data_IF_036195170562
#
_entry.id   IF_036195170562
#
_cell.length_a   1.000
_cell.length_b   1.000
_cell.length_c   1.000
_cell.angle_alpha   90.00
_cell.angle_beta   90.00
_cell.angle_gamma   90.00
#
_symmetry.space_group_name_H-M   'P 1'
#
loop_
_entity.id
_entity.type
_entity.pdbx_description
1 polymer ?
#
# COMPACT_ATOMS: atom_id res chain seq x y z
N UNK A 1 40.76 -15.95 24.45
CA UNK A 1 39.50 -16.64 23.64
C UNK A 1 38.62 -15.96 24.84
N UNK A 2 38.08 -14.72 24.71
CA UNK A 2 37.01 -13.78 25.51
C UNK A 2 35.76 -13.78 24.28
N UNK A 3 34.57 -14.23 24.40
CA UNK A 3 33.61 -14.08 23.68
C UNK A 3 32.77 -12.83 24.28
N UNK A 4 32.56 -11.98 23.10
CA UNK A 4 31.75 -10.68 22.93
C UNK A 4 30.47 -11.10 23.21
N UNK A 5 29.50 -11.21 23.50
CA UNK A 5 28.15 -11.27 23.36
C UNK A 5 27.65 -9.96 22.70
N UNK A 6 26.68 -10.18 21.84
CA UNK A 6 26.65 -8.94 21.51
C UNK A 6 24.76 -8.15 22.17
N UNK A 7 24.53 -7.71 22.56
CA UNK A 7 23.57 -7.15 23.38
C UNK A 7 22.31 -6.72 22.52
N UNK A 8 21.26 -6.89 22.19
CA UNK A 8 20.02 -6.51 21.20
C UNK A 8 19.91 -5.22 21.29
N UNK A 9 19.88 -4.33 20.21
CA UNK A 9 19.53 -2.83 20.57
C UNK A 9 18.04 -2.26 21.16
N UNK A 10 18.11 -2.07 22.29
CA UNK A 10 17.06 -1.07 22.86
C UNK A 10 16.62 0.17 22.31
N UNK A 11 15.47 0.29 21.73
CA UNK A 11 14.91 1.59 21.33
C UNK A 11 15.03 2.73 22.63
N UNK A 12 15.95 3.84 22.66
CA UNK A 12 16.20 4.65 23.21
C UNK A 12 14.75 5.48 24.04
N UNK A 13 13.78 5.12 23.43
CA UNK A 13 12.48 5.79 23.30
C UNK A 13 11.51 5.00 24.47
N UNK A 14 11.29 5.71 25.89
CA UNK A 14 10.39 5.05 26.68
C UNK A 14 9.08 4.81 26.15
N UNK A 15 8.43 3.87 25.96
CA UNK A 15 7.07 3.66 25.68
C UNK A 15 5.91 4.11 27.06
N UNK A 16 6.92 4.47 28.45
CA UNK A 16 6.06 4.59 29.22
C UNK A 16 5.52 5.95 29.65
N UNK A 17 6.26 6.75 28.91
CA UNK A 17 6.10 8.53 29.01
C UNK A 17 4.82 8.85 28.11
N UNK A 18 3.75 9.38 29.28
CA UNK A 18 3.09 10.11 28.30
C UNK A 18 3.50 11.39 28.11
N UNK A 19 4.94 12.09 28.02
CA UNK A 19 5.58 13.37 27.73
C UNK A 19 4.87 13.62 26.22
N UNK A 20 4.88 13.00 25.32
CA UNK A 20 4.75 13.13 24.22
C UNK A 20 3.16 14.00 24.07
N UNK A 21 2.43 14.04 24.77
CA UNK A 21 0.70 14.64 24.82
C UNK A 21 0.85 16.16 24.96
N UNK A 22 2.19 17.00 25.44
CA UNK A 22 2.14 18.02 26.05
C UNK A 22 2.92 18.66 24.84
N UNK A 23 3.58 18.16 23.89
CA UNK A 23 4.75 19.15 22.76
C UNK A 23 3.81 20.29 22.17
N UNK A 24 4.07 21.55 22.51
CA UNK A 24 3.61 21.73 20.95
C UNK A 24 3.38 22.10 19.66
N UNK A 25 2.32 21.79 19.47
CA UNK A 25 2.03 21.56 18.29
C UNK A 25 2.44 23.04 17.24
N UNK A 26 3.08 22.88 15.88
CA UNK A 26 3.20 24.12 15.43
C UNK A 26 1.81 24.65 14.89
N UNK A 27 1.84 26.29 14.93
CA UNK A 27 0.74 26.95 14.48
C UNK A 27 -1.03 26.68 13.77
N UNK A 28 -0.16 25.96 12.30
CA UNK A 28 -1.27 25.73 11.39
C UNK A 28 -1.19 24.26 11.07
N UNK A 29 -1.02 23.48 12.32
CA UNK A 29 -2.11 22.21 12.60
C UNK A 29 -3.59 22.10 12.16
N UNK A 30 -3.87 20.85 10.94
CA UNK A 30 -5.51 20.69 11.24
C UNK A 30 -6.17 20.60 12.19
N UNK A 31 -7.26 20.67 13.10
CA UNK A 31 -8.01 20.09 13.72
C UNK A 31 -7.49 18.82 14.02
N UNK A 32 -7.70 18.20 15.37
CA UNK A 32 -7.03 16.72 15.45
C UNK A 32 -8.73 15.95 15.51
N UNK A 33 -9.53 15.27 14.40
CA UNK A 33 -10.60 14.93 14.45
C UNK A 33 -10.17 13.50 14.40
N UNK A 34 -10.59 12.89 15.36
CA UNK A 34 -10.22 11.51 15.71
C UNK A 34 -12.12 10.77 15.70
N UNK A 35 -12.19 10.78 14.58
CA UNK A 35 -13.53 9.96 14.49
C UNK A 35 -13.41 8.32 14.66
N UNK A 36 -13.36 8.14 15.98
CA UNK A 36 -13.53 6.97 16.39
C UNK A 36 -15.06 6.32 16.11
N UNK A 37 -15.25 5.63 14.77
CA UNK A 37 -16.52 5.02 14.43
C UNK A 37 -16.34 3.87 15.26
N UNK A 38 -17.43 3.86 16.39
CA UNK A 38 -17.70 2.44 17.51
C UNK A 38 -18.89 1.91 16.67
N UNK A 39 -18.54 0.18 16.54
CA UNK A 39 -19.76 -0.52 16.38
C UNK A 39 -18.71 -1.83 16.92
N UNK A 40 -19.60 -2.85 16.97
CA UNK A 40 -20.24 -3.56 18.41
C UNK A 40 -18.80 -4.61 18.91
N UNK A 41 -18.68 -4.65 20.20
CA UNK A 41 -17.46 -5.79 20.53
C UNK A 41 -17.29 -6.68 20.70
N UNK A 42 -17.25 -7.83 19.65
CA UNK A 42 -17.06 -9.35 20.39
C UNK A 42 -15.98 -9.96 19.36
N UNK A 43 -15.14 -9.69 19.46
CA UNK A 43 -14.12 -11.19 19.74
C UNK A 43 -12.58 -10.37 19.43
N UNK A 44 -11.68 -11.23 20.07
CA UNK A 44 -9.95 -10.43 20.29
C UNK A 44 -10.25 -11.67 19.30
N UNK A 45 -9.84 -10.47 18.13
CA UNK A 45 -8.60 -10.91 17.14
C UNK A 45 -7.70 -9.37 17.24
N UNK A 46 -6.47 -9.68 16.72
CA UNK A 46 -5.79 -8.48 16.58
C UNK A 46 -6.03 -7.93 15.33
N UNK A 47 -7.10 -7.00 15.21
CA UNK A 47 -7.69 -6.50 13.71
C UNK A 47 -8.20 -5.99 13.55
N UNK A 48 -7.66 -4.62 14.21
CA UNK A 48 -8.13 -3.21 14.01
C UNK A 48 -6.76 -2.30 13.48
N UNK A 49 -6.51 -2.49 12.09
CA UNK A 49 -5.66 -1.84 10.96
C UNK A 49 -6.94 -0.26 11.28
N UNK A 50 -5.99 1.08 11.11
CA UNK A 50 -6.83 1.92 11.14
C UNK A 50 -5.80 3.11 11.05
N UNK A 51 -6.39 3.65 9.60
CA UNK A 51 -5.52 4.51 9.21
C UNK A 51 -5.48 5.81 9.61
N UNK A 52 -4.22 6.26 9.06
CA UNK A 52 -3.94 7.51 10.03
C UNK A 52 -4.96 8.85 9.68
N UNK A 53 -4.99 9.47 10.89
CA UNK A 53 -5.97 10.59 10.50
C UNK A 53 -5.15 11.50 9.63
N UNK A 54 -6.10 12.55 9.69
CA UNK A 54 -5.38 13.72 8.65
C UNK A 54 -3.79 14.64 9.75
N UNK A 55 -4.39 15.02 10.89
CA UNK A 55 -3.29 15.22 11.58
C UNK A 55 -2.08 14.51 11.64
N UNK A 56 -2.29 13.15 12.15
CA UNK A 56 -1.10 12.18 11.57
C UNK A 56 -0.43 11.73 10.63
N UNK A 57 -1.03 12.19 9.42
CA UNK A 57 -0.65 12.28 8.07
C UNK A 57 0.21 13.19 7.36
N UNK A 58 0.19 14.45 8.17
CA UNK A 58 0.09 16.15 7.67
C UNK A 58 1.63 15.93 8.29
N UNK A 59 1.76 15.61 10.23
CA UNK A 59 2.54 15.62 10.76
C UNK A 59 4.04 14.73 9.96
N UNK A 60 3.46 13.32 9.43
CA UNK A 60 4.16 12.63 8.69
C UNK A 60 5.12 13.11 7.58
N UNK A 61 4.08 13.73 7.07
CA UNK A 61 4.64 14.83 5.87
C UNK A 61 5.75 15.57 5.76
N UNK A 62 5.42 16.64 7.11
CA UNK A 62 5.99 17.48 7.55
C UNK A 62 7.39 17.26 7.70
N UNK A 63 7.27 16.19 8.74
CA UNK A 63 9.01 15.06 8.96
C UNK A 63 9.50 14.97 8.04
N UNK A 64 8.73 14.52 6.75
CA UNK A 64 9.47 14.27 5.04
C UNK A 64 10.45 15.25 4.73
N UNK A 65 9.80 16.63 5.19
CA UNK A 65 10.09 18.13 4.24
C UNK A 65 9.31 18.36 2.70
N UNK A 66 7.91 17.24 2.71
CA UNK A 66 7.30 17.45 1.78
C UNK A 66 6.31 18.49 1.97
N UNK A 67 6.68 19.41 2.46
CA UNK A 67 5.96 20.61 2.84
C UNK A 67 3.75 20.53 2.47
N UNK A 68 3.69 19.67 3.38
CA UNK A 68 2.32 19.91 3.32
C UNK A 68 1.50 21.03 4.00
N UNK A 69 -0.18 20.98 2.93
CA UNK A 69 -0.79 22.25 3.71
C UNK A 69 -1.55 21.60 4.10
N UNK A 70 -2.31 22.02 5.08
CA UNK A 70 -3.36 21.53 6.12
C UNK A 70 -4.45 21.33 5.45
N UNK A 71 -4.69 22.35 4.35
CA UNK A 71 -5.82 22.58 3.24
C UNK A 71 -5.91 21.56 2.79
N UNK A 72 -5.01 20.92 2.44
CA UNK A 72 -5.27 19.60 1.40
C UNK A 72 -5.20 18.22 1.97
N UNK A 73 -5.26 18.25 3.19
CA UNK A 73 -5.28 17.41 3.66
C UNK A 73 -6.71 16.84 3.52
N UNK A 74 -8.14 16.63 3.57
CA UNK A 74 -9.25 16.87 3.83
C UNK A 74 -9.43 15.69 2.18
N UNK A 75 -8.29 16.44 1.22
CA UNK A 75 -9.13 15.96 0.04
C UNK A 75 -7.74 14.65 -0.25
N UNK A 76 -6.37 14.71 -0.04
CA UNK A 76 -5.34 13.80 0.03
C UNK A 76 -5.75 12.52 0.68
N UNK A 77 -5.55 12.77 2.14
CA UNK A 77 -5.85 11.53 3.23
C UNK A 77 -6.79 10.41 2.08
N UNK A 78 -8.23 10.87 2.57
CA UNK A 78 -9.16 9.75 1.28
C UNK A 78 -8.61 9.51 -0.11
N UNK A 79 -8.02 10.10 -0.44
CA UNK A 79 -7.31 9.61 -1.90
C UNK A 79 -5.46 8.64 -1.68
N UNK A 80 -5.26 8.62 -0.71
CA UNK A 80 -4.26 7.91 -0.38
C UNK A 80 -4.63 6.68 -0.03
N UNK A 81 -5.86 6.67 0.87
CA UNK A 81 -6.26 5.57 1.89
C UNK A 81 -7.01 4.73 0.75
N UNK A 82 -7.82 5.58 -0.22
CA UNK A 82 -8.26 4.64 -1.29
C UNK A 82 -7.62 4.04 -2.36
N UNK A 83 -6.53 4.35 -2.33
CA UNK A 83 -5.33 3.80 -3.69
C UNK A 83 -4.70 2.44 -2.55
N UNK A 84 -4.63 2.85 -1.15
CA UNK A 84 -4.34 1.62 -0.80
C UNK A 84 -5.15 0.73 -0.77
N UNK A 85 -6.77 0.66 -0.51
CA UNK A 85 -7.43 -0.31 -0.41
C UNK A 85 -7.56 -0.82 -2.06
N UNK A 86 -7.44 -0.44 -2.72
CA UNK A 86 -7.24 -1.02 -4.34
C UNK A 86 -5.99 -2.07 -4.43
N UNK A 87 -5.22 -1.17 -3.90
CA UNK A 87 -4.02 -1.78 -4.08
C UNK A 87 -3.47 -3.51 -3.29
N UNK A 88 -4.41 -3.19 -2.14
CA UNK A 88 -5.03 -4.46 -1.60
C UNK A 88 -5.65 -5.31 -2.01
N UNK A 89 -6.63 -4.99 -2.49
CA UNK A 89 -7.72 -5.57 -3.17
C UNK A 89 -6.92 -6.40 -4.54
N UNK A 90 -6.18 -5.65 -5.03
CA UNK A 90 -5.44 -6.37 -6.13
C UNK A 90 -4.28 -7.66 -5.96
N UNK A 91 -3.78 -7.38 -4.59
CA UNK A 91 -2.62 -8.20 -3.84
C UNK A 91 -4.04 -9.58 -3.14
N UNK A 92 -4.96 -9.00 -2.68
CA UNK A 92 -6.42 -10.36 -2.34
C UNK A 92 -6.30 -10.90 -3.73
N UNK A 93 -6.59 -10.46 -4.77
CA UNK A 93 -7.00 -11.50 -6.12
C UNK A 93 -5.74 -12.23 -6.84
N UNK A 94 -4.49 -11.66 -6.30
CA UNK A 94 -2.90 -12.49 -6.36
C UNK A 94 -3.25 -13.67 -5.50
N UNK A 95 -4.24 -13.39 -4.35
CA UNK A 95 -3.58 -14.12 -3.14
C UNK A 95 -4.84 -15.13 -2.96
N UNK A 96 -5.84 -15.72 -4.05
CA UNK A 96 -7.30 -15.55 -4.12
C UNK A 96 -6.67 -17.12 -4.45
N UNK A 97 -7.30 -18.62 -3.59
CA UNK A 97 -6.84 -19.85 -4.11
C UNK A 97 -6.00 -20.34 -3.12
N UNK A 98 -4.78 -19.45 -2.98
CA UNK A 98 -3.63 -20.01 -2.45
C UNK A 98 -3.44 -20.12 -1.11
N UNK A 99 -4.33 -20.57 -0.15
CA UNK A 99 -4.67 -21.35 1.11
C UNK A 99 -4.36 -20.19 2.27
N UNK A 100 -4.08 -18.66 1.66
CA UNK A 100 -4.24 -18.14 3.12
C UNK A 100 -5.31 -18.11 3.89
N UNK A 101 -6.40 -18.62 3.59
CA UNK A 101 -7.72 -18.65 4.63
C UNK A 101 -7.47 -19.72 5.79
N UNK A 102 -6.71 -20.91 5.38
CA UNK A 102 -6.23 -21.97 6.33
C UNK A 102 -5.92 -21.41 7.44
N UNK A 103 -5.11 -20.45 7.43
CA UNK A 103 -4.39 -19.75 8.65
C UNK A 103 -4.12 -18.65 9.38
N UNK A 104 -5.76 -18.40 8.91
CA UNK A 104 -6.32 -16.57 9.31
C UNK A 104 -6.27 -15.32 8.46
N UNK A 105 -6.31 -16.04 7.29
CA UNK A 105 -5.73 -15.01 6.33
C UNK A 105 -4.81 -13.88 5.93
N UNK A 106 -4.64 -13.73 5.16
CA UNK A 106 -3.15 -12.85 4.24
C UNK A 106 -2.87 -11.52 4.93
N UNK A 107 -1.95 -11.45 5.32
CA UNK A 107 -1.39 -10.24 6.36
C UNK A 107 -0.51 -9.23 5.69
N UNK A 108 -0.50 -8.18 5.77
CA UNK A 108 0.48 -7.33 5.36
C UNK A 108 1.55 -7.40 6.51
N UNK A 109 2.74 -7.83 6.28
CA UNK A 109 4.18 -8.04 6.84
C UNK A 109 4.97 -6.53 7.31
N UNK A 110 5.04 -5.60 5.65
CA UNK A 110 5.30 -4.66 5.59
C UNK A 110 5.17 -4.22 4.66
N UNK A 111 5.37 -2.67 4.12
CA UNK A 111 5.42 -1.86 3.05
C UNK A 111 6.90 -1.09 3.31
N UNK A 112 7.72 -0.90 1.56
CA UNK A 112 8.42 0.41 1.78
C UNK A 112 8.52 0.80 0.08
N UNK A 113 8.30 2.25 0.70
CA UNK A 113 8.29 2.97 -1.13
C UNK A 113 9.60 2.61 -1.34
N UNK A 114 9.96 3.10 -2.43
CA UNK A 114 11.23 2.82 -3.50
C UNK A 114 11.01 3.64 -4.80
N UNK A 115 10.72 5.00 -4.40
CA UNK A 115 10.70 5.92 -5.06
C UNK A 115 11.90 6.21 -6.72
N UNK A 116 12.89 6.02 -6.20
CA UNK A 116 14.19 6.86 -6.97
C UNK A 116 14.11 4.97 -7.62
N UNK A 117 14.35 3.76 -7.31
CA UNK A 117 14.29 2.50 -8.01
C UNK A 117 12.93 1.85 -9.17
N UNK A 118 13.56 1.99 -10.37
CA UNK A 118 12.47 1.32 -11.51
C UNK A 118 12.59 -0.12 -11.54
N UNK A 119 11.26 -0.81 -11.25
CA UNK A 119 11.18 -2.14 -11.47
C UNK A 119 12.14 -2.40 -13.01
N UNK A 120 12.42 -3.51 -13.44
CA UNK A 120 12.89 -4.33 -14.66
C UNK A 120 11.97 -4.23 -15.15
N UNK A 121 10.64 -4.61 -15.81
CA UNK A 121 9.89 -4.60 -16.27
C UNK A 121 9.37 -2.76 -16.79
N UNK A 122 9.28 -1.99 -15.65
CA UNK A 122 9.31 -0.03 -15.72
C UNK A 122 10.41 0.02 -16.84
N UNK A 123 11.57 -0.49 -16.64
CA UNK A 123 13.21 -0.31 -16.83
C UNK A 123 12.74 -0.46 -18.60
N UNK A 124 12.48 -1.62 -19.12
CA UNK A 124 11.90 -2.36 -20.59
C UNK A 124 11.05 -1.23 -20.90
N UNK A 125 9.35 -0.71 -20.36
CA UNK A 125 8.52 -0.18 -21.21
C UNK A 125 9.25 1.01 -20.94
N UNK A 126 9.62 1.85 -20.17
CA UNK A 126 10.23 3.01 -20.50
C UNK A 126 11.32 2.95 -22.08
N UNK A 127 11.91 1.73 -21.99
CA UNK A 127 12.99 2.03 -23.44
C UNK A 127 12.09 1.49 -24.40
N UNK A 128 10.51 1.08 -24.39
CA UNK A 128 9.87 1.20 -25.52
C UNK A 128 9.11 2.43 -25.71
N UNK A 129 9.14 3.72 -24.80
CA UNK A 129 8.55 4.66 -24.58
C UNK A 129 7.38 5.18 -24.17
N UNK A 130 6.97 4.27 -23.05
CA UNK A 130 6.28 3.98 -22.06
C UNK A 130 5.93 4.99 -21.25
N UNK A 131 5.41 5.43 -20.13
CA UNK A 131 5.56 6.41 -19.53
C UNK A 131 6.03 5.67 -18.06
N UNK A 132 6.91 6.04 -17.52
CA UNK A 132 7.53 5.63 -16.00
C UNK A 132 7.10 5.90 -14.88
N UNK A 133 6.53 4.58 -14.26
CA UNK A 133 5.86 5.13 -12.99
C UNK A 133 6.45 6.21 -12.01
N UNK A 134 5.38 6.98 -11.82
CA UNK A 134 5.94 8.34 -10.71
C UNK A 134 6.06 7.55 -9.49
N UNK A 135 5.60 6.45 -8.95
CA UNK A 135 6.01 6.27 -7.46
C UNK A 135 5.93 4.36 -7.44
N UNK A 136 6.76 3.69 -6.58
CA UNK A 136 6.87 2.10 -6.35
C UNK A 136 7.10 1.74 -5.26
N UNK A 137 6.06 0.92 -5.19
CA UNK A 137 6.00 0.07 -3.51
C UNK A 137 6.35 -1.52 -3.60
N UNK A 138 7.56 -1.72 -2.44
CA UNK A 138 7.39 -2.82 -2.15
C UNK A 138 6.49 -3.25 -0.95
N UNK A 139 5.62 -4.35 -1.36
CA UNK A 139 5.13 -4.68 0.01
C UNK A 139 5.25 -6.56 0.33
N UNK A 140 5.26 -7.04 1.37
CA UNK A 140 5.79 -7.80 2.05
C UNK A 140 4.56 -8.80 2.40
N UNK A 141 3.87 -9.67 1.84
CA UNK A 141 2.74 -10.28 2.45
C UNK A 141 3.20 -11.69 3.04
N UNK A 142 2.61 -11.86 4.41
CA UNK A 142 2.29 -12.80 4.91
C UNK A 142 0.86 -14.29 4.63
N UNK A 143 1.58 -15.18 4.07
CA UNK A 143 0.89 -16.45 3.94
C UNK A 143 1.58 -17.69 4.58
N UNK A 144 0.25 -17.79 5.64
CA UNK A 144 0.96 -19.09 6.39
C UNK A 144 2.06 -19.63 6.89
N UNK A 145 2.91 -18.32 7.18
CA UNK A 145 4.24 -18.19 7.21
C UNK A 145 5.23 -18.23 6.06
N UNK A 146 4.65 -18.21 4.87
CA UNK A 146 5.24 -18.03 3.58
C UNK A 146 5.14 -16.54 3.28
N UNK A 147 6.43 -15.87 3.20
CA UNK A 147 6.20 -14.27 2.70
C UNK A 147 6.82 -14.04 1.52
N UNK A 148 5.75 -13.13 0.41
CA UNK A 148 5.65 -12.83 -0.74
C UNK A 148 6.07 -11.65 -0.93
N UNK A 149 6.65 -11.40 -1.90
CA UNK A 149 7.49 -9.47 -2.23
C UNK A 149 6.31 -9.65 -2.83
N UNK A 150 5.52 -8.54 -3.10
CA UNK A 150 5.01 -7.57 -4.28
C UNK A 150 5.49 -6.62 -4.74
N UNK A 151 5.51 -6.32 -5.92
CA UNK A 151 5.93 -4.51 -6.47
C UNK A 151 4.95 -4.32 -6.75
N UNK A 152 4.65 -3.13 -6.27
CA UNK A 152 3.29 -1.87 -7.16
C UNK A 152 4.02 -0.78 -7.55
N UNK A 153 3.69 -0.94 -9.17
CA UNK A 153 3.66 0.44 -9.78
C UNK A 153 2.77 1.14 -9.53
N UNK A 154 3.16 2.66 -9.80
CA UNK A 154 1.75 3.92 -9.53
C UNK A 154 1.98 4.10 -10.91
N UNK A 155 0.96 4.61 -11.81
CA UNK A 155 1.09 5.38 -13.01
C UNK A 155 0.03 6.71 -13.25
N UNK A 156 -0.08 7.63 -13.50
CA UNK A 156 -0.66 8.45 -13.87
C UNK A 156 -1.74 7.97 -15.28
N UNK A 157 -2.89 7.98 -14.81
CA UNK A 157 -3.56 7.51 -16.20
C UNK A 157 -4.43 8.47 -17.37
N UNK A 158 -4.13 7.80 -18.44
CA UNK A 158 -4.53 9.00 -19.38
C UNK A 158 -5.33 9.44 -19.83
N UNK A 159 -6.93 9.50 -19.07
CA UNK A 159 -8.03 9.93 -19.18
C UNK A 159 -7.59 10.81 -17.62
N UNK A 160 -6.29 11.77 -17.10
CA UNK A 160 -6.46 13.16 -16.03
C UNK A 160 -7.32 14.39 -16.86
N UNK A 161 -6.99 14.25 -18.40
CA UNK A 161 -7.72 15.08 -19.31
C UNK A 161 -9.00 14.95 -20.46
N UNK A 162 -10.10 15.67 -19.76
CA UNK A 162 -10.85 16.29 -20.42
C UNK A 162 -12.57 15.37 -20.89
N UNK A 163 -12.93 14.41 -20.09
CA UNK A 163 -14.26 13.93 -19.81
C UNK A 163 -14.67 13.45 -18.99
N UNK A 164 -14.91 13.99 -17.72
CA UNK A 164 -15.55 13.49 -16.52
C UNK A 164 -15.83 14.65 -15.68
N UNK A 165 -16.76 15.75 -15.89
CA UNK A 165 -17.32 16.81 -15.21
C UNK A 165 -17.45 15.88 -13.57
N UNK A 166 -17.16 16.87 -12.55
CA UNK A 166 -17.18 15.98 -11.21
C UNK A 166 -18.68 16.51 -10.89
N UNK A 167 -19.49 14.65 -10.91
CA UNK A 167 -20.27 14.36 -9.86
C UNK A 167 -19.84 14.16 -8.90
N UNK A 168 -20.00 15.73 -7.84
CA UNK A 168 -20.09 15.78 -6.67
C UNK A 168 -18.44 16.19 -6.09
N UNK A 169 -17.40 17.05 -6.88
CA UNK A 169 -17.01 17.81 -6.54
C UNK A 169 -15.54 17.28 -5.77
N UNK A 170 -15.78 15.72 -6.07
CA UNK A 170 -14.33 14.99 -5.82
C UNK A 170 -13.48 15.55 -7.07
N UNK A 171 -11.91 15.03 -7.27
CA UNK A 171 -11.52 15.35 -8.59
C UNK A 171 -10.94 14.30 -8.72
N UNK A 172 -11.16 13.96 -10.43
CA UNK A 172 -11.16 12.81 -11.08
C UNK A 172 -9.90 12.08 -11.36
N UNK A 173 -8.96 12.00 -10.45
CA UNK A 173 -8.18 11.87 -10.65
C UNK A 173 -7.69 9.81 -10.88
N UNK A 174 -7.70 10.28 -12.70
CA UNK A 174 -7.83 8.64 -13.40
C UNK A 174 -5.83 8.10 -12.97
N UNK A 175 -5.58 6.92 -11.97
CA UNK A 175 -4.65 6.34 -11.98
C UNK A 175 -4.60 5.20 -12.25
N UNK A 176 -3.18 4.25 -12.27
CA UNK A 176 -3.20 3.42 -12.70
C UNK A 176 -2.37 2.39 -11.80
N UNK A 177 -2.42 1.17 -11.26
CA UNK A 177 -1.64 0.55 -10.63
C UNK A 177 -1.43 -0.76 -11.06
N UNK A 178 0.11 -1.55 -11.35
CA UNK A 178 0.20 -2.42 -11.69
C UNK A 178 0.99 -3.39 -9.89
N UNK A 179 -0.14 -4.24 -10.08
CA UNK A 179 0.28 -5.10 -8.95
C UNK A 179 0.76 -6.54 -8.90
N UNK A 180 1.94 -6.76 -8.64
CA UNK A 180 2.57 -7.80 -9.05
C UNK A 180 3.57 -8.90 -8.29
N UNK A 181 3.60 -9.89 -7.98
CA UNK A 181 4.25 -10.87 -6.61
C UNK A 181 5.75 -10.13 -7.35
N UNK A 182 6.78 -10.32 -6.86
CA UNK A 182 8.30 -10.53 -7.33
C UNK A 182 8.46 -11.86 -7.70
N UNK A 183 9.59 -12.13 -8.60
CA UNK A 183 10.16 -13.13 -9.04
C UNK A 183 11.68 -13.02 -8.50
N UNK A 184 11.53 -13.21 -7.16
CA UNK A 184 12.52 -13.15 -6.05
C UNK A 184 12.80 -14.94 -5.73
N UNK A 185 11.73 -15.10 -5.97
CA UNK A 185 11.44 -16.71 -5.05
C UNK A 185 10.14 -17.85 -5.95
N UNK A 186 10.41 -19.06 -5.78
CA UNK A 186 9.65 -19.89 -6.80
C UNK A 186 8.08 -19.38 -6.91
N UNK A 187 7.66 -19.32 -5.54
CA UNK A 187 6.04 -19.12 -5.41
C UNK A 187 6.06 -17.77 -6.41
N UNK A 188 6.30 -16.89 -5.84
CA UNK A 188 6.32 -15.47 -6.75
C UNK A 188 6.17 -15.38 -8.23
N UNK A 189 6.87 -16.67 -8.79
CA UNK A 189 7.05 -16.91 -10.34
C UNK A 189 5.61 -17.87 -10.60
N UNK A 190 5.24 -18.98 -9.58
CA UNK A 190 4.39 -19.74 -9.61
C UNK A 190 3.27 -19.04 -10.08
N UNK A 191 2.87 -17.68 -8.83
CA UNK A 191 2.08 -16.95 -8.93
C UNK A 191 1.50 -16.10 -10.58
N UNK A 192 2.30 -15.95 -10.75
CA UNK A 192 2.92 -15.50 -12.08
C UNK A 192 2.34 -16.17 -13.66
N UNK A 193 3.00 -17.62 -13.36
CA UNK A 193 2.63 -18.34 -14.46
C UNK A 193 1.39 -19.32 -14.38
N UNK A 194 0.88 -19.27 -13.08
CA UNK A 194 -0.80 -19.40 -12.75
C UNK A 194 -1.81 -18.26 -13.92
N UNK A 195 -1.81 -16.94 -13.11
CA UNK A 195 -2.18 -16.22 -13.45
C UNK A 195 -2.09 -16.32 -14.89
N UNK A 196 -0.89 -16.20 -15.73
CA UNK A 196 -0.70 -16.66 -17.25
C UNK A 196 -1.78 -17.23 -17.18
N UNK A 197 -1.64 -18.45 -17.66
CA UNK A 197 -2.57 -19.65 -18.00
C UNK A 197 -4.01 -19.42 -17.26
N UNK A 198 -4.22 -19.22 -16.41
CA UNK A 198 -5.47 -18.78 -15.81
C UNK A 198 -6.16 -17.83 -16.93
N UNK A 199 -5.72 -16.49 -17.34
CA UNK A 199 -5.94 -15.80 -18.06
C UNK A 199 -6.18 -16.17 -19.78
N UNK A 200 -5.18 -16.86 -20.13
CA UNK A 200 -5.20 -17.61 -21.09
C UNK A 200 -5.97 -18.70 -21.64
N UNK A 201 -6.02 -19.51 -20.73
CA UNK A 201 -6.71 -20.73 -20.96
C UNK A 201 -8.55 -20.16 -20.54
N UNK A 202 -8.89 -19.31 -19.74
CA UNK A 202 -10.33 -18.65 -19.67
C UNK A 202 -10.17 -18.04 -20.64
N UNK A 203 -9.59 -16.81 -21.47
CA UNK A 203 -10.01 -16.07 -22.39
C UNK A 203 -9.88 -16.78 -23.56
N UNK A 204 -9.70 -18.27 -24.04
CA UNK A 204 -10.00 -18.80 -24.48
C UNK A 204 -11.12 -19.91 -24.73
N UNK A 205 -11.29 -19.52 -23.48
CA UNK A 205 -13.11 -20.47 -23.41
C UNK A 205 -14.11 -19.53 -24.22
N UNK A 206 -13.92 -18.13 -23.55
CA UNK A 206 -15.43 -17.27 -23.55
C UNK A 206 -15.30 -16.95 -25.53
N UNK A 207 -13.58 -17.30 -25.98
CA UNK A 207 -14.38 -16.91 -27.32
C UNK A 207 -14.56 -18.01 -28.35
N UNK A 208 -14.57 -19.24 -27.80
CA UNK A 208 -15.39 -20.48 -28.39
C UNK A 208 -16.92 -20.27 -28.31
N UNK A 209 -17.31 -19.44 -27.60
CA UNK A 209 -19.14 -19.23 -27.52
C UNK A 209 -19.81 -17.96 -27.82
N UNK A 210 -19.23 -16.93 -28.72
CA UNK A 210 -19.38 -16.06 -29.56
C UNK A 210 -19.44 -16.73 -31.42
#
# INVERSE_FOLDING_TARGET
>A
MANGDAQPAVCPVDHSSSEWKNLPLPADHPPVSSTSTSLPQHREVWTNWVYPSQAQFYAAMARKQHDPRASDMPVLVPIHNAVNERAWSEVMTWERGKGGENCGGVKLVSFKGRPKERSLRARWNVMLGYQAPFDRHDWIIDRCGVKQRYIIDFYTGKNATRTSSPANGSPNLAFFLDVRPAVDNWDGLQLRISKFFESFFVGRGEAKQR
#
